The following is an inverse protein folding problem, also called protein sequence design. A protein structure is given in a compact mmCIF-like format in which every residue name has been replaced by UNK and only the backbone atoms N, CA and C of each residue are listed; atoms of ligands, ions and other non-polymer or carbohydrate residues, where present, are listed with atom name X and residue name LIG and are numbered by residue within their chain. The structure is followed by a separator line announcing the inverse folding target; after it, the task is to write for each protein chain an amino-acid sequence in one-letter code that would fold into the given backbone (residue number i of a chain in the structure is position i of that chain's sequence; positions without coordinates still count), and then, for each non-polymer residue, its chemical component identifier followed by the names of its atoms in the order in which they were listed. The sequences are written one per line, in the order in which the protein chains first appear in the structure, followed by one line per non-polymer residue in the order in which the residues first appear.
data_IF_653964983207
#
_entry.id   IF_653964983207
#
_cell.length_a   1.000
_cell.length_b   1.000
_cell.length_c   1.000
_cell.angle_alpha   90.00
_cell.angle_beta   90.00
_cell.angle_gamma   90.00
#
_symmetry.space_group_name_H-M   'P 1'
#
loop_
_entity.id
_entity.type
_entity.pdbx_description
1 polymer ?
#
# COMPACT_ATOMS: atom_id res chain seq x y z
N UNK A 1 14.97 -14.24 -35.69
CA UNK A 1 14.38 -13.55 -35.04
C UNK A 1 14.54 -13.65 -34.12
N UNK A 2 14.11 -12.15 -32.93
CA UNK A 2 14.39 -12.05 -31.66
C UNK A 2 13.35 -12.20 -31.08
N UNK A 3 12.69 -13.03 -30.29
CA UNK A 3 11.20 -12.58 -29.65
C UNK A 3 11.63 -12.08 -28.17
N UNK A 4 10.89 -11.27 -28.06
CA UNK A 4 10.14 -10.11 -26.78
C UNK A 4 9.26 -10.73 -26.28
N UNK A 5 9.44 -11.53 -25.20
CA UNK A 5 8.51 -11.93 -24.15
C UNK A 5 7.73 -10.99 -23.30
N UNK A 6 6.43 -10.71 -23.29
CA UNK A 6 5.87 -9.49 -23.08
C UNK A 6 5.05 -10.15 -22.17
N UNK A 7 4.31 -10.12 -20.91
CA UNK A 7 3.68 -10.63 -20.17
C UNK A 7 2.24 -9.74 -20.27
N UNK A 8 1.22 -10.24 -20.24
CA UNK A 8 0.24 -9.28 -20.58
C UNK A 8 -0.94 -9.88 -19.34
N UNK A 9 -1.19 -8.65 -18.05
CA UNK A 9 -1.91 -8.92 -17.35
C UNK A 9 -3.39 -8.42 -17.63
N UNK A 10 -4.48 -9.13 -17.97
CA UNK A 10 -5.74 -8.42 -18.39
C UNK A 10 -6.35 -8.87 -17.09
N UNK A 11 -7.13 -7.56 -16.89
CA UNK A 11 -7.88 -7.84 -15.61
C UNK A 11 -9.45 -7.05 -15.99
N UNK A 12 -10.04 -8.38 -15.59
CA UNK A 12 -11.91 -8.13 -16.37
C UNK A 12 -12.35 -7.15 -15.75
N UNK A 13 -13.19 -6.41 -16.83
CA UNK A 13 -13.70 -5.34 -15.57
C UNK A 13 -14.49 -5.80 -14.50
N UNK A 14 -14.03 -5.34 -13.34
CA UNK A 14 -14.44 -5.40 -11.70
C UNK A 14 -14.53 -4.53 -11.00
N UNK A 15 -15.83 -4.33 -10.51
CA UNK A 15 -16.29 -2.88 -9.84
C UNK A 15 -14.99 -2.91 -8.46
N UNK A 16 -14.58 -3.62 -7.68
CA UNK A 16 -13.50 -3.50 -7.19
C UNK A 16 -12.42 -3.13 -7.05
N UNK A 17 -12.08 -3.07 -8.69
CA UNK A 17 -10.30 -2.41 -8.93
C UNK A 17 -10.29 -1.24 -8.59
N UNK A 18 -11.04 -0.54 -8.89
CA UNK A 18 -11.00 1.22 -8.19
C UNK A 18 -11.01 1.23 -7.05
N UNK A 19 -11.68 0.89 -6.04
CA UNK A 19 -11.71 0.43 -4.82
C UNK A 19 -10.44 0.45 -4.29
N UNK A 20 -10.10 -0.90 -5.05
CA UNK A 20 -8.15 -0.95 -4.48
C UNK A 20 -7.13 -0.44 -4.59
N UNK A 21 -7.18 -0.05 -5.97
CA UNK A 21 -6.53 1.20 -6.27
C UNK A 21 -6.31 2.19 -5.60
N UNK A 22 -7.82 2.90 -4.98
CA UNK A 22 -7.88 3.53 -3.79
C UNK A 22 -7.17 3.43 -2.80
N UNK A 23 -7.71 2.90 -2.20
CA UNK A 23 -6.99 2.01 -0.87
C UNK A 23 -5.54 1.61 -1.04
N UNK A 24 -5.09 1.44 -1.86
CA UNK A 24 -3.41 1.12 -2.31
C UNK A 24 -2.59 2.46 -2.17
N UNK A 25 -3.08 3.89 -3.22
CA UNK A 25 -2.78 4.98 -2.93
C UNK A 25 -2.85 5.58 -1.97
N UNK A 26 -4.15 5.49 -0.80
CA UNK A 26 -3.98 6.29 0.34
C UNK A 26 -2.98 5.29 1.09
N UNK A 27 -2.89 4.13 1.48
CA UNK A 27 -1.95 3.44 2.29
C UNK A 27 -0.55 3.92 1.42
N UNK A 28 0.04 4.09 0.15
CA UNK A 28 1.37 4.78 0.07
C UNK A 28 1.51 6.05 0.40
N UNK A 29 0.18 6.94 0.07
CA UNK A 29 0.37 8.46 0.60
C UNK A 29 0.74 8.52 2.16
N UNK A 30 -0.26 7.83 3.16
CA UNK A 30 -0.08 7.21 4.38
C UNK A 30 1.47 7.38 5.07
N UNK A 31 2.41 6.33 4.23
CA UNK A 31 3.12 5.50 4.67
C UNK A 31 4.54 6.98 4.39
N UNK A 32 4.24 7.33 3.15
CA UNK A 32 5.19 8.79 2.61
C UNK A 32 5.16 9.74 3.72
N UNK A 33 3.99 9.97 4.03
CA UNK A 33 3.63 10.87 5.11
C UNK A 33 4.65 10.35 6.51
N UNK A 34 4.76 9.12 7.25
CA UNK A 34 5.58 8.90 8.23
C UNK A 34 6.99 9.16 7.45
N UNK A 35 6.97 8.33 6.67
CA UNK A 35 8.67 8.28 6.15
C UNK A 35 9.01 9.60 5.74
N UNK A 36 8.69 10.79 5.44
CA UNK A 36 8.91 12.00 4.82
C UNK A 36 9.25 12.79 6.40
N UNK A 37 8.09 12.74 7.35
CA UNK A 37 8.17 13.64 8.55
C UNK A 37 9.55 13.03 9.79
N UNK A 38 9.94 12.03 9.62
CA UNK A 38 11.14 11.29 10.15
C UNK A 38 12.23 11.90 9.45
N UNK A 39 11.95 11.71 7.86
CA UNK A 39 13.39 12.25 7.42
C UNK A 39 13.67 13.84 7.82
N UNK A 40 12.41 14.75 7.78
CA UNK A 40 12.95 16.34 8.35
C UNK A 40 12.90 16.20 9.70
N UNK A 41 12.89 15.45 10.52
CA UNK A 41 13.04 15.67 11.98
C UNK A 41 14.71 14.92 11.91
N UNK A 42 15.29 14.22 11.07
CA UNK A 42 15.95 13.50 11.16
C UNK A 42 16.44 12.23 11.82
N UNK A 43 15.48 11.53 11.85
CA UNK A 43 15.01 10.22 13.16
C UNK A 43 15.32 9.08 11.87
N UNK A 44 15.69 8.37 12.67
CA UNK A 44 15.30 6.84 12.16
C UNK A 44 14.76 6.09 11.31
N UNK A 45 14.74 6.19 10.30
CA UNK A 45 13.36 5.89 9.18
C UNK A 45 12.88 4.68 9.98
N UNK A 46 11.97 4.74 9.32
CA UNK A 46 10.75 2.91 9.61
C UNK A 46 11.43 2.06 8.75
N UNK A 47 11.55 0.71 9.11
CA UNK A 47 11.53 -0.21 8.28
C UNK A 47 10.10 -0.88 7.99
N UNK A 48 10.31 -1.92 7.31
CA UNK A 48 9.49 -2.53 6.55
C UNK A 48 7.99 -3.57 7.25
N UNK A 49 8.95 -4.10 8.34
CA UNK A 49 8.57 -4.47 9.10
C UNK A 49 7.72 -4.13 11.00
N UNK A 50 8.64 -2.93 10.74
CA UNK A 50 7.77 -1.71 11.33
C UNK A 50 6.96 -1.07 10.92
N UNK A 51 6.38 -0.58 10.06
CA UNK A 51 5.56 -0.26 9.08
C UNK A 51 4.27 -0.95 8.66
N UNK A 52 4.54 -2.51 8.78
CA UNK A 52 3.58 -3.47 8.68
C UNK A 52 2.91 -3.50 10.34
N UNK A 53 3.63 -3.90 11.41
CA UNK A 53 2.97 -3.51 12.09
C UNK A 53 2.49 -2.37 12.88
N UNK A 54 2.96 -1.32 12.46
CA UNK A 54 2.12 -0.06 12.26
C UNK A 54 0.66 -0.02 12.23
N UNK A 55 0.65 -0.33 10.38
CA UNK A 55 -0.47 -0.40 10.15
C UNK A 55 -1.30 -1.61 10.27
N UNK A 56 -0.82 -2.85 10.78
CA UNK A 56 -1.49 -3.90 11.40
C UNK A 56 -2.92 -3.38 12.21
N UNK A 57 -2.54 -2.51 13.24
CA UNK A 57 -3.24 -1.81 14.54
C UNK A 57 -4.19 -0.89 13.76
N UNK A 58 -5.32 -1.45 13.79
CA UNK A 58 -6.53 -0.63 13.53
C UNK A 58 -6.72 1.00 14.35
N UNK A 59 -6.74 2.12 13.38
CA UNK A 59 -7.04 3.53 14.09
C UNK A 59 -8.35 3.87 14.36
N UNK A 60 -9.08 4.49 15.21
CA UNK A 60 -9.94 4.78 15.82
C UNK A 60 -10.71 6.12 13.95
N UNK A 61 -9.71 6.57 13.24
CA UNK A 61 -9.72 7.11 11.72
C UNK A 61 -9.73 5.85 10.82
N UNK A 62 -11.32 5.44 10.67
CA UNK A 62 -11.45 4.50 9.39
C UNK A 62 -10.84 4.91 8.10
N UNK A 63 -10.75 6.20 7.52
CA UNK A 63 -9.86 6.29 6.63
C UNK A 63 -8.29 6.30 6.79
N UNK A 64 -7.72 5.97 7.73
CA UNK A 64 -6.38 5.43 7.78
C UNK A 64 -6.39 3.92 8.29
N UNK A 65 -7.24 3.20 7.67
CA UNK A 65 -7.66 1.71 8.29
C UNK A 65 -7.40 1.03 6.75
N UNK A 66 -6.22 1.73 5.69
CA UNK A 66 -6.38 1.13 4.52
C UNK A 66 -5.51 -0.11 4.44
N UNK A 67 -4.99 -0.65 5.06
CA UNK A 67 -3.67 -1.80 5.23
C UNK A 67 -4.88 -2.69 5.38
N UNK A 68 -5.71 -2.63 6.46
CA UNK A 68 -6.70 -3.47 6.93
C UNK A 68 -7.71 -3.62 5.81
N UNK A 69 -8.49 -2.28 4.95
CA UNK A 69 -9.11 -3.00 4.16
C UNK A 69 -8.56 -3.29 2.75
N UNK A 70 -7.41 -3.77 2.65
CA UNK A 70 -6.99 -4.54 1.45
C UNK A 70 -6.84 -5.90 1.74
N UNK A 71 -7.41 -6.74 0.61
CA UNK A 71 -7.15 -8.16 1.13
C UNK A 71 -5.88 -8.47 0.78
N UNK A 72 -5.29 -9.12 1.77
CA UNK A 72 -4.54 -10.09 2.37
C UNK A 72 -4.22 -11.36 0.98
N UNK A 73 -2.94 -10.81 0.55
CA UNK A 73 -2.70 -11.79 -0.23
C UNK A 73 -2.74 -13.24 0.52
N UNK A 74 -3.37 -13.52 0.81
CA UNK A 74 -3.27 -15.58 1.15
C UNK A 74 -2.94 -16.09 -0.43
N UNK A 75 -1.43 -15.85 0.37
CA UNK A 75 -0.30 -17.30 -0.92
C UNK A 75 -0.95 -18.45 -0.86
#
# INVERSE_FOLDING_TARGET
MKVKRTEQIYIRKDGNVSGLCHLSKNLFNQTNYILRQQFIKKEAMTGYNDLVKLFQVPSNDDERNNYQKLPAQTA
#
